data_IF_214061429054
#
_entry.id   IF_214061429054
#
_cell.length_a   1.000
_cell.length_b   1.000
_cell.length_c   1.000
_cell.angle_alpha   90.00
_cell.angle_beta   90.00
_cell.angle_gamma   90.00
#
_symmetry.space_group_name_H-M   'P 1'
#
loop_
_entity.id
_entity.type
_entity.pdbx_description
1 polymer ?
#
# COMPACT_ATOMS: atom_id res chain seq x y z
N UNK A 1 -5.79 14.76 -4.22
CA UNK A 1 -6.69 15.02 -5.71
C UNK A 1 -7.21 13.41 -5.03
N UNK A 2 -8.46 13.73 -5.18
CA UNK A 2 -9.83 12.46 -5.13
C UNK A 2 -10.58 11.91 -6.06
N UNK A 3 -10.82 10.96 -6.13
CA UNK A 3 -11.13 9.79 -7.03
C UNK A 3 -12.12 8.91 -5.96
N UNK A 4 -13.71 9.20 -6.41
CA UNK A 4 -14.85 8.43 -5.84
C UNK A 4 -14.72 8.82 -4.32
N UNK A 5 -14.26 9.64 -3.69
CA UNK A 5 -14.63 10.34 -2.73
C UNK A 5 -12.76 9.74 -1.81
N UNK A 6 -12.01 9.05 -1.81
CA UNK A 6 -10.72 8.72 -1.68
C UNK A 6 -9.89 9.83 -2.31
N UNK A 7 -9.28 9.92 -1.19
CA UNK A 7 -7.79 10.84 -1.34
C UNK A 7 -6.40 10.43 -1.46
N UNK A 8 -5.47 10.82 -2.90
CA UNK A 8 -4.49 10.45 -2.92
C UNK A 8 -3.48 11.68 -2.12
N UNK A 9 -2.25 10.72 -1.79
CA UNK A 9 -1.17 11.59 -1.21
C UNK A 9 -0.15 11.69 -1.30
N UNK A 10 1.10 12.69 -1.76
CA UNK A 10 2.78 11.72 -1.73
C UNK A 10 3.14 12.13 -0.22
N UNK A 11 3.33 11.15 0.02
CA UNK A 11 4.94 11.60 1.71
C UNK A 11 6.50 12.22 0.45
N UNK A 12 6.63 13.41 1.37
CA UNK A 12 7.89 14.00 1.08
C UNK A 12 8.90 13.37 1.40
N UNK A 13 9.71 13.18 0.93
CA UNK A 13 11.49 12.38 0.98
C UNK A 13 10.83 11.18 1.02
N UNK A 14 12.13 10.07 2.25
CA UNK A 14 12.33 8.95 2.49
C UNK A 14 11.10 8.90 4.17
N UNK A 15 10.42 7.83 3.66
CA UNK A 15 9.78 7.20 4.70
C UNK A 15 9.58 5.93 5.29
N UNK A 16 10.62 5.56 6.60
CA UNK A 16 10.65 4.53 7.11
C UNK A 16 9.65 3.47 7.34
N UNK A 17 9.70 1.90 6.57
CA UNK A 17 9.03 1.38 7.12
C UNK A 17 8.18 1.16 8.08
N UNK A 18 8.60 1.16 9.28
CA UNK A 18 7.81 0.80 10.50
C UNK A 18 6.59 2.28 10.81
N UNK A 19 7.27 3.31 10.54
CA UNK A 19 6.69 4.72 10.76
C UNK A 19 5.60 4.34 9.19
N UNK A 20 5.47 4.28 8.48
CA UNK A 20 4.35 3.98 7.31
C UNK A 20 3.64 2.86 7.66
N UNK A 21 3.95 1.85 8.32
CA UNK A 21 2.70 0.69 8.98
C UNK A 21 2.18 1.35 9.74
N UNK A 22 2.88 1.91 10.97
CA UNK A 22 2.35 2.48 11.92
C UNK A 22 0.88 3.22 11.84
N UNK A 23 1.38 4.55 10.42
CA UNK A 23 0.86 5.45 10.03
C UNK A 23 -0.35 4.68 9.36
N UNK A 24 -0.57 3.58 8.31
CA UNK A 24 -1.31 3.00 7.68
C UNK A 24 -2.38 1.87 8.52
N UNK A 25 -2.16 1.47 9.66
CA UNK A 25 -2.70 0.97 10.87
C UNK A 25 -3.71 1.81 11.44
N UNK A 26 -3.35 3.36 11.86
CA UNK A 26 -4.00 4.44 12.43
C UNK A 26 -5.09 4.85 11.54
N UNK A 27 -4.91 5.09 10.13
CA UNK A 27 -6.01 5.31 9.28
C UNK A 27 -6.73 4.07 9.27
N UNK A 28 -6.29 2.82 8.54
CA UNK A 28 -7.36 1.63 8.53
C UNK A 28 -8.50 1.72 9.76
N UNK A 29 -7.93 1.55 10.67
CA UNK A 29 -9.02 2.19 11.81
C UNK A 29 -9.72 3.43 12.17
N UNK A 30 -9.47 4.33 11.57
CA UNK A 30 -10.24 5.52 11.07
C UNK A 30 -11.36 5.40 9.71
N UNK A 31 -10.67 4.78 9.09
CA UNK A 31 -11.78 4.93 8.03
C UNK A 31 -12.45 3.65 8.60
N UNK A 32 -12.56 2.66 9.32
CA UNK A 32 -13.20 1.64 9.96
C UNK A 32 -14.66 1.91 11.16
N UNK A 33 -13.57 3.13 11.90
CA UNK A 33 -14.86 3.87 12.77
C UNK A 33 -15.61 4.52 11.85
N UNK A 34 -15.32 5.31 10.82
CA UNK A 34 -16.59 6.15 9.95
C UNK A 34 -15.34 7.62 10.18
N UNK A 35 -14.15 7.59 11.11
CA UNK A 35 -13.65 8.94 11.37
C UNK A 35 -12.95 9.63 10.45
N UNK A 36 -12.02 8.30 9.54
CA UNK A 36 -11.31 9.21 8.55
C UNK A 36 -11.84 9.11 7.31
N UNK A 37 -11.12 9.31 5.82
CA UNK A 37 -11.65 8.94 4.71
C UNK A 37 -10.24 8.05 4.51
N UNK A 38 -11.15 7.32 3.24
CA UNK A 38 -10.60 6.58 2.25
C UNK A 38 -8.69 7.34 1.34
N UNK A 39 -7.61 6.68 1.80
CA UNK A 39 -6.69 7.33 1.46
C UNK A 39 -5.52 6.51 0.36
N UNK A 40 -5.34 7.09 -0.67
CA UNK A 40 -3.93 5.97 -1.56
C UNK A 40 -3.02 6.70 -1.14
N UNK A 41 -2.24 6.24 -0.45
CA UNK A 41 -0.51 7.06 0.17
C UNK A 41 0.75 6.37 -0.62
N UNK A 42 1.38 7.76 -1.56
CA UNK A 42 2.23 7.51 -2.14
C UNK A 42 3.39 7.93 -1.80
N UNK A 43 4.71 6.69 -1.25
CA UNK A 43 5.94 6.97 -0.41
C UNK A 43 7.18 5.84 -0.77
N UNK A 44 8.53 6.72 -1.02
CA UNK A 44 9.42 5.99 -1.41
C UNK A 44 9.64 5.63 0.07
N UNK A 45 10.76 4.33 0.39
CA UNK A 45 11.07 4.05 1.44
C UNK A 45 12.75 4.15 1.15
N UNK A 46 13.31 4.05 2.53
CA UNK A 46 15.02 3.81 2.45
C UNK A 46 14.89 2.72 1.95
N UNK A 47 16.31 1.92 1.18
CA UNK A 47 16.78 0.79 0.70
C UNK A 47 16.00 -0.22 1.67
N UNK A 48 15.61 -1.44 1.48
CA UNK A 48 15.05 -2.14 2.95
C UNK A 48 14.31 -3.43 2.00
N UNK A 49 14.02 -4.55 2.44
CA UNK A 49 13.42 -6.00 2.39
C UNK A 49 12.14 -5.76 2.96
N UNK A 50 11.40 -6.43 2.42
CA UNK A 50 10.32 -6.99 2.69
C UNK A 50 9.88 -8.58 2.33
N UNK A 51 9.69 -9.59 3.61
CA UNK A 51 9.63 -10.44 3.93
C UNK A 51 7.89 -11.05 3.39
N UNK A 52 7.52 -11.59 2.22
CA UNK A 52 6.18 -12.45 2.59
C UNK A 52 6.18 -13.46 2.88
N UNK A 53 5.34 -14.09 3.30
CA UNK A 53 4.68 -15.78 3.88
C UNK A 53 5.51 -16.62 3.45
N UNK A 54 6.02 -16.35 2.05
CA UNK A 54 6.90 -17.58 1.14
C UNK A 54 8.43 -17.53 1.44
N UNK A 55 8.85 -16.55 1.90
CA UNK A 55 10.19 -15.76 2.20
C UNK A 55 10.95 -17.12 2.80
N UNK A 56 12.01 -17.02 2.20
CA UNK A 56 13.25 -18.05 2.69
C UNK A 56 13.97 -17.59 2.87
N UNK A 57 15.17 -17.81 3.69
CA UNK A 57 16.66 -17.17 4.39
C UNK A 57 17.11 -17.01 3.20
N UNK A 58 17.33 -17.88 2.39
CA UNK A 58 18.74 -18.88 1.41
C UNK A 58 18.41 -17.96 0.30
N UNK A 59 16.82 -17.52 -0.04
CA UNK A 59 17.06 -16.99 -1.22
C UNK A 59 17.61 -15.32 -1.02
N UNK A 60 18.16 -14.68 -0.01
CA UNK A 60 18.64 -13.98 0.00
C UNK A 60 19.75 -13.67 0.20
N UNK A 61 20.63 -13.46 -0.83
CA UNK A 61 21.67 -13.53 -1.14
C UNK A 61 22.53 -12.58 0.66
N UNK A 62 22.60 -11.44 0.37
CA UNK A 62 23.04 -10.88 1.49
C UNK A 62 22.13 -9.88 2.52
N UNK A 63 21.99 -10.95 3.54
CA UNK A 63 21.00 -10.58 4.57
C UNK A 63 21.14 -9.55 5.26
N UNK A 64 22.70 -9.18 5.59
CA UNK A 64 22.94 -7.51 5.92
C UNK A 64 23.03 -6.32 5.60
N UNK A 65 22.83 -6.51 4.04
CA UNK A 65 23.13 -5.38 3.19
C UNK A 65 21.83 -4.54 3.56
N UNK A 66 20.60 -4.74 3.48
CA UNK A 66 19.85 -3.84 4.04
C UNK A 66 18.66 -4.24 5.22
N UNK A 67 18.07 -3.43 5.67
CA UNK A 67 16.75 -3.84 6.68
C UNK A 67 16.28 -4.91 6.32
N UNK A 68 15.50 -6.10 6.91
CA UNK A 68 14.23 -7.31 6.49
C UNK A 68 12.92 -6.72 7.36
N UNK A 69 12.07 -7.09 6.62
CA UNK A 69 10.60 -6.49 7.49
C UNK A 69 9.92 -7.41 6.70
N UNK A 70 9.46 -8.26 8.29
CA UNK A 70 7.92 -9.11 8.03
C UNK A 70 6.93 -8.50 7.41
N UNK A 71 6.34 -8.62 5.88
CA UNK A 71 5.09 -8.20 5.56
C UNK A 71 3.91 -9.06 5.57
N UNK A 72 2.60 -8.32 6.01
CA UNK A 72 1.90 -9.24 6.42
C UNK A 72 1.08 -9.92 5.04
N UNK A 73 1.75 -9.86 3.65
CA UNK A 73 1.24 -10.56 2.18
C UNK A 73 2.30 -11.81 2.17
N UNK A 74 0.99 -12.45 1.06
CA UNK A 74 1.85 -13.77 0.71
C UNK A 74 3.09 -13.18 -0.46
N UNK A 75 3.75 -14.11 -1.22
CA UNK A 75 4.88 -14.32 -1.77
C UNK A 75 6.37 -14.44 -1.31
N UNK A 76 7.29 -13.98 -1.61
CA UNK A 76 8.90 -14.08 -1.42
C UNK A 76 8.95 -12.56 -0.90
N UNK A 77 10.36 -12.23 -1.25
CA UNK A 77 11.12 -11.18 -0.62
C UNK A 77 11.05 -10.24 -1.73
N UNK A 78 10.71 -8.97 -1.70
CA UNK A 78 10.93 -7.81 -2.24
C UNK A 78 11.48 -6.52 -1.51
N UNK A 79 12.28 -5.95 -2.48
CA UNK A 79 13.17 -4.50 -2.65
C UNK A 79 12.80 -3.49 -2.45
N UNK A 80 12.88 -2.81 -1.95
CA UNK A 80 11.71 -1.19 -1.94
C UNK A 80 13.45 -0.14 -1.39
N UNK A 81 13.20 1.27 -2.30
CA UNK A 81 14.26 1.28 -2.08
C UNK A 81 14.12 3.20 -2.56
N UNK A 82 15.07 3.91 -2.69
CA UNK A 82 14.90 5.47 -3.41
C UNK A 82 14.73 4.88 -4.42
N UNK A 83 14.09 6.02 -5.52
CA UNK A 83 13.53 6.01 -6.88
C UNK A 83 11.92 5.36 -7.01
N UNK A 84 11.83 4.20 -5.94
CA UNK A 84 10.42 3.41 -6.32
C UNK A 84 9.61 3.83 -5.51
N UNK A 85 8.47 4.30 -6.07
CA UNK A 85 7.34 4.65 -5.14
C UNK A 85 6.44 3.40 -4.80
N UNK A 86 6.29 3.34 -4.31
CA UNK A 86 5.07 2.49 -3.56
C UNK A 86 3.89 3.33 -3.20
N UNK A 87 2.61 2.44 -3.68
CA UNK A 87 1.33 3.27 -3.19
C UNK A 87 0.79 2.34 -2.71
N UNK A 88 -0.06 2.70 -1.27
CA UNK A 88 -0.28 1.90 -0.15
C UNK A 88 -1.80 1.99 -0.37
N UNK A 89 -3.10 1.47 -0.74
CA UNK A 89 -4.35 1.36 -0.59
C UNK A 89 -4.90 1.29 0.77
N UNK A 90 -5.72 2.10 1.11
CA UNK A 90 -6.17 2.21 2.37
C UNK A 90 -8.05 2.51 2.04
N UNK A 91 -8.83 1.38 1.52
CA UNK A 91 -9.99 1.52 1.40
C UNK A 91 -11.42 0.90 2.13
N UNK A 92 -12.53 1.30 2.32
CA UNK A 92 -13.51 0.94 2.63
C UNK A 92 -14.84 0.20 1.04
N UNK A 93 -13.71 -1.62 0.88
CA UNK A 93 -14.63 -2.06 -0.48
C UNK A 93 -16.19 -2.55 -0.03
N UNK A 94 -16.10 -2.11 0.90
CA UNK A 94 -17.94 -2.59 1.71
C UNK A 94 -19.07 -1.30 0.73
N UNK A 95 -18.26 0.04 0.65
CA UNK A 95 -18.73 1.34 -0.07
C UNK A 95 -18.32 0.64 -2.07
N UNK A 96 -19.36 1.69 -3.04
CA UNK A 96 -19.08 1.82 -3.92
C UNK A 96 -17.94 2.98 -4.16
N UNK A 97 -17.04 3.06 -5.42
CA UNK A 97 -16.30 4.38 -5.65
C UNK A 97 -16.51 4.54 -6.99
N UNK A 98 -17.46 5.85 -7.44
CA UNK A 98 -17.69 6.54 -8.14
C UNK A 98 -18.72 5.18 -9.33
N UNK A 99 -18.06 5.12 -10.20
CA UNK A 99 -18.73 3.69 -11.37
C UNK A 99 -18.29 2.63 -10.40
N UNK A 100 -17.38 2.20 -9.54
CA UNK A 100 -16.97 0.96 -9.42
C UNK A 100 -18.06 0.54 -8.42
N UNK A 101 -18.73 -0.54 -8.66
CA UNK A 101 -19.65 -1.14 -7.58
C UNK A 101 -18.87 -1.61 -6.21
N UNK A 102 -19.03 -1.10 -4.88
CA UNK A 102 -18.68 -1.64 -3.39
C UNK A 102 -18.03 -3.53 -3.60
N UNK A 103 -17.03 -3.77 -3.33
CA UNK A 103 -16.14 -5.13 -3.25
C UNK A 103 -15.43 -5.26 -4.50
N UNK A 104 -15.91 -4.36 -5.56
CA UNK A 104 -14.93 -4.85 -6.68
C UNK A 104 -13.57 -3.88 -6.69
N UNK A 105 -12.46 -5.11 -6.45
CA UNK A 105 -11.28 -4.33 -6.10
C UNK A 105 -11.00 -4.16 -7.57
N UNK A 106 -10.94 -5.30 -8.51
CA UNK A 106 -10.29 -5.11 -9.79
C UNK A 106 -11.12 -4.07 -10.67
N UNK A 107 -12.28 -3.68 -10.62
CA UNK A 107 -12.96 -2.91 -11.16
C UNK A 107 -11.74 -1.59 -10.73
N UNK A 108 -11.91 -1.14 -9.46
CA UNK A 108 -11.20 0.24 -8.58
C UNK A 108 -9.98 0.16 -9.29
N UNK A 109 -8.97 -0.96 -9.38
CA UNK A 109 -7.78 -0.30 -10.13
C UNK A 109 -7.98 -0.40 -11.78
N UNK A 110 -8.64 -0.83 -12.40
CA UNK A 110 -9.21 -0.72 -13.74
C UNK A 110 -9.69 1.06 -14.04
N UNK A 111 -10.00 1.68 -13.33
CA UNK A 111 -10.17 3.04 -13.13
C UNK A 111 -9.67 4.04 -13.07
N UNK A 112 -8.48 3.44 -12.28
CA UNK A 112 -7.13 4.10 -11.97
C UNK A 112 -6.58 4.15 -13.44
N UNK A 113 -6.38 3.42 -14.16
CA UNK A 113 -6.13 3.18 -15.73
C UNK A 113 -6.65 3.76 -16.63
N UNK A 114 -7.31 4.24 -16.50
CA UNK A 114 -8.27 5.12 -17.89
C UNK A 114 -9.42 4.85 -17.69
N UNK A 115 -10.32 3.64 -16.76
CA UNK A 115 -11.70 3.20 -17.06
C UNK A 115 -11.78 2.20 -16.77
N UNK A 116 -13.13 2.08 -15.76
CA UNK A 116 -13.69 1.31 -15.83
C UNK A 116 -14.80 0.22 -16.43
N UNK A 117 -14.36 -0.95 -16.66
CA UNK A 117 -15.34 -1.82 -17.73
C UNK A 117 -16.07 -3.05 -16.60
N UNK A 118 -16.84 -3.51 -16.69
CA UNK A 118 -17.67 -4.60 -16.02
C UNK A 118 -17.58 -5.60 -16.14
#
# INVERSE_FOLDING_TARGET
MNFGGTTFETAAGLTGYEDAVAAMRARVAGIRAGEMGELVWLVEHPALYTAGTSAKAEDLRDASRFPTFAAGRGGQWTYHGPGQRVGYVMLDLLRAHGRVPARDVRGFFEARRGGYRP
#
